data_IF_994461285847
#
_entry.id   IF_994461285847
#
_cell.length_a   1.000
_cell.length_b   1.000
_cell.length_c   1.000
_cell.angle_alpha   90.00
_cell.angle_beta   90.00
_cell.angle_gamma   90.00
#
_symmetry.space_group_name_H-M   'P 1'
#
loop_
_entity.id
_entity.type
_entity.pdbx_description
1 polymer ?
#
# COMPACT_ATOMS: atom_id res chain seq x y z
N UNK A 1 4.54 -33.64 -20.36
CA UNK A 1 4.33 -34.45 -19.73
C UNK A 1 5.30 -34.55 -18.15
N UNK A 2 5.75 -33.25 -17.03
CA UNK A 2 4.92 -33.22 -16.50
C UNK A 2 4.57 -31.14 -16.80
N UNK A 3 3.25 -31.02 -17.06
CA UNK A 3 3.21 -29.73 -17.34
C UNK A 3 2.13 -29.51 -15.64
N UNK A 4 3.73 -29.37 -14.51
CA UNK A 4 3.00 -28.60 -13.32
C UNK A 4 2.59 -27.16 -13.15
N UNK A 5 1.02 -27.50 -13.05
CA UNK A 5 0.29 -26.02 -12.96
C UNK A 5 0.79 -25.32 -11.86
N UNK A 6 1.79 -24.02 -12.68
CA UNK A 6 1.93 -22.85 -11.59
C UNK A 6 1.33 -22.74 -10.31
N UNK A 7 0.08 -22.87 -10.37
CA UNK A 7 -0.29 -22.56 -9.23
C UNK A 7 -0.31 -23.78 -8.31
N UNK A 8 -0.30 -24.38 -8.25
CA UNK A 8 0.19 -25.66 -7.18
C UNK A 8 1.53 -25.36 -6.97
N UNK A 9 2.33 -24.83 -7.77
CA UNK A 9 3.97 -24.31 -7.14
C UNK A 9 3.46 -23.49 -6.48
N UNK A 10 2.87 -22.48 -7.18
CA UNK A 10 2.59 -20.89 -5.80
C UNK A 10 1.62 -21.93 -4.67
N UNK A 11 0.68 -22.44 -4.54
CA UNK A 11 0.26 -23.09 -3.59
C UNK A 11 1.40 -23.55 -2.15
N UNK A 12 1.94 -24.42 -3.01
CA UNK A 12 3.15 -24.95 -2.15
C UNK A 12 3.93 -23.97 -1.20
N UNK A 13 4.93 -22.98 -2.08
CA UNK A 13 5.25 -22.42 -1.53
C UNK A 13 4.94 -21.17 -0.47
N UNK A 14 3.66 -20.83 -0.51
CA UNK A 14 2.74 -19.81 0.16
C UNK A 14 3.33 -19.65 1.76
N UNK A 15 3.53 -20.48 2.35
CA UNK A 15 4.08 -20.27 3.47
C UNK A 15 5.54 -19.76 3.95
N UNK A 16 6.26 -20.16 2.83
CA UNK A 16 7.68 -19.46 2.78
C UNK A 16 7.74 -18.10 2.20
N UNK A 17 6.85 -17.55 1.19
CA UNK A 17 6.58 -16.81 0.70
C UNK A 17 5.95 -15.31 1.73
N UNK A 18 4.96 -16.18 2.71
CA UNK A 18 4.81 -14.98 3.60
C UNK A 18 5.83 -15.27 4.67
N UNK A 19 6.54 -16.07 5.29
CA UNK A 19 7.32 -15.85 6.01
C UNK A 19 8.82 -15.02 5.18
N UNK A 20 9.05 -15.08 3.99
CA UNK A 20 10.17 -14.11 3.57
C UNK A 20 9.93 -12.50 3.33
N UNK A 21 8.83 -12.48 2.80
CA UNK A 21 7.39 -11.35 2.77
C UNK A 21 7.79 -10.54 3.66
N UNK A 22 7.59 -11.17 5.10
CA UNK A 22 7.39 -10.59 6.35
C UNK A 22 8.68 -9.94 6.67
N UNK A 23 10.01 -10.99 6.59
CA UNK A 23 11.43 -10.35 6.71
C UNK A 23 11.45 -9.04 5.75
N UNK A 24 11.72 -9.16 4.73
CA UNK A 24 11.44 -7.88 3.52
C UNK A 24 11.01 -6.82 3.89
N UNK A 25 9.50 -6.93 4.55
CA UNK A 25 8.78 -5.63 4.74
C UNK A 25 9.49 -4.81 6.12
N UNK A 26 9.75 -6.47 7.37
CA UNK A 26 10.42 -5.34 8.47
C UNK A 26 11.81 -4.86 8.04
N UNK A 27 12.52 -5.29 7.11
CA UNK A 27 13.65 -4.98 6.85
C UNK A 27 13.76 -3.13 6.45
N UNK A 28 12.73 -2.84 5.54
CA UNK A 28 12.35 -1.64 5.35
C UNK A 28 12.03 -0.08 6.40
N UNK A 29 12.53 0.59 6.11
CA UNK A 29 11.89 1.62 6.86
C UNK A 29 10.97 2.16 6.74
N UNK A 30 9.62 2.54 7.66
CA UNK A 30 8.14 2.86 7.85
C UNK A 30 8.78 3.92 7.30
N UNK A 31 7.72 4.29 5.97
CA UNK A 31 7.70 5.53 5.11
C UNK A 31 6.31 6.74 5.66
N UNK A 32 5.61 5.96 6.86
CA UNK A 32 4.85 6.58 7.25
C UNK A 32 4.28 5.68 8.53
N UNK A 33 3.30 6.58 9.62
CA UNK A 33 2.90 5.72 10.47
C UNK A 33 1.78 4.50 9.98
N UNK A 34 0.99 4.45 8.81
CA UNK A 34 0.27 3.21 8.27
C UNK A 34 1.45 2.21 7.12
N UNK A 35 2.57 2.85 6.95
CA UNK A 35 4.06 1.45 7.05
C UNK A 35 4.14 1.10 7.99
N UNK A 36 3.52 0.51 9.02
CA UNK A 36 4.14 -0.03 10.14
C UNK A 36 4.09 -1.80 9.74
N UNK A 37 4.93 -2.39 9.84
CA UNK A 37 5.08 -4.12 9.47
C UNK A 37 4.15 -4.24 9.92
N UNK A 38 3.91 -4.39 11.52
CA UNK A 38 3.06 -4.98 11.97
C UNK A 38 1.55 -4.76 12.00
N UNK A 39 1.15 -3.64 11.44
CA UNK A 39 0.09 -3.35 10.99
C UNK A 39 -0.35 -3.89 9.60
N UNK A 40 1.02 -4.19 8.52
CA UNK A 40 0.49 -4.72 7.49
C UNK A 40 0.41 -5.87 7.38
N UNK A 41 1.23 -6.67 8.08
CA UNK A 41 0.97 -8.53 8.22
C UNK A 41 -0.05 -9.03 8.40
N UNK A 42 -0.91 -8.68 8.64
CA UNK A 42 -2.55 -9.18 8.43
C UNK A 42 -2.66 -9.36 7.07
N UNK A 43 -2.55 -8.50 6.59
CA UNK A 43 -3.16 -8.50 4.86
C UNK A 43 -2.16 -9.10 3.99
N UNK A 44 -1.55 -9.72 4.34
CA UNK A 44 -0.19 -10.82 3.28
C UNK A 44 -1.10 -11.56 3.14
N UNK A 45 -1.68 -12.64 4.01
CA UNK A 45 -2.47 -13.54 3.92
C UNK A 45 -3.63 -13.44 2.90
N UNK A 46 -4.62 -12.27 2.52
CA UNK A 46 -5.55 -12.18 1.82
C UNK A 46 -5.01 -11.33 0.88
N UNK A 47 -4.01 -10.79 0.70
CA UNK A 47 -3.31 -10.31 -0.91
C UNK A 47 -2.80 -11.21 -1.30
N UNK A 48 -2.13 -12.18 -1.23
CA UNK A 48 -1.41 -13.54 -1.61
C UNK A 48 -2.81 -14.29 -1.96
N UNK A 49 -3.97 -14.60 -1.37
CA UNK A 49 -4.79 -14.87 -1.93
C UNK A 49 -5.37 -14.49 -2.92
N UNK A 50 -5.32 -12.96 -3.46
CA UNK A 50 -6.28 -12.58 -4.43
C UNK A 50 -5.06 -12.61 -5.78
N UNK A 51 -3.53 -12.47 -5.38
CA UNK A 51 -2.77 -12.77 -6.23
C UNK A 51 -2.69 -14.33 -6.80
N UNK A 52 -3.49 -15.16 -6.33
CA UNK A 52 -3.67 -16.65 -6.71
C UNK A 52 -4.94 -16.72 -7.79
N UNK A 53 -5.62 -15.69 -7.25
CA UNK A 53 -7.44 -15.41 -8.09
C UNK A 53 -6.55 -14.91 -9.18
N UNK A 54 -5.86 -13.58 -9.67
CA UNK A 54 -5.23 -12.89 -10.50
C UNK A 54 -4.48 -13.91 -11.46
N UNK A 55 -3.50 -14.70 -10.41
CA UNK A 55 -2.71 -16.32 -11.82
C UNK A 55 -3.80 -16.56 -12.08
N UNK A 56 -5.00 -17.38 -11.73
CA UNK A 56 -6.07 -18.41 -11.97
C UNK A 56 -7.37 -17.59 -12.96
N UNK A 57 -7.73 -16.57 -13.02
CA UNK A 57 -8.30 -15.16 -14.55
C UNK A 57 -7.20 -15.62 -15.53
N UNK A 58 -8.17 -15.91 -16.72
CA UNK A 58 -7.66 -16.09 -18.37
C UNK A 58 -7.05 -14.85 -18.63
N UNK A 59 -5.76 -14.43 -18.94
CA UNK A 59 -5.34 -12.99 -19.52
C UNK A 59 -6.45 -12.62 -20.26
N UNK A 60 -6.94 -13.15 -21.32
CA UNK A 60 -8.30 -13.05 -22.33
C UNK A 60 -9.33 -12.27 -22.13
N UNK A 61 -9.74 -12.59 -20.71
CA UNK A 61 -10.69 -11.50 -20.08
C UNK A 61 -10.16 -9.85 -19.92
N UNK A 62 -10.64 -9.25 -20.87
CA UNK A 62 -10.46 -8.17 -20.64
C UNK A 62 -10.55 -6.87 -19.69
N UNK A 63 -10.07 -6.80 -18.72
CA UNK A 63 -10.07 -6.09 -17.56
C UNK A 63 -9.98 -4.18 -17.84
N UNK A 64 -11.41 -4.15 -17.38
CA UNK A 64 -11.32 -2.45 -17.44
C UNK A 64 -10.04 -2.24 -17.11
N UNK A 65 -9.48 -0.99 -18.09
CA UNK A 65 -8.17 -0.37 -18.07
C UNK A 65 -8.34 0.33 -16.27
N UNK A 66 -7.40 0.18 -15.64
CA UNK A 66 -7.53 0.64 -14.21
C UNK A 66 -7.13 1.83 -14.99
N UNK A 67 -7.50 2.84 -14.57
CA UNK A 67 -7.23 4.12 -14.78
C UNK A 67 -5.97 4.57 -13.02
N UNK A 68 -5.00 4.67 -13.96
CA UNK A 68 -3.66 4.56 -12.98
C UNK A 68 -3.62 6.23 -12.38
N UNK A 69 -4.00 6.10 -10.93
CA UNK A 69 -4.33 7.33 -10.01
C UNK A 69 -2.74 7.30 -9.66
N UNK A 70 -2.27 8.80 -9.99
CA UNK A 70 -0.80 9.38 -9.73
C UNK A 70 -0.93 9.52 -8.48
N UNK A 71 -0.13 8.52 -7.43
CA UNK A 71 -0.34 8.94 -6.57
C UNK A 71 0.61 9.72 -5.80
N UNK A 72 0.46 11.20 -5.91
CA UNK A 72 1.87 12.17 -5.76
C UNK A 72 2.22 11.95 -4.28
N UNK A 73 1.27 11.86 -3.27
CA UNK A 73 2.26 11.73 -2.25
C UNK A 73 3.02 10.86 -1.80
N UNK A 74 3.69 9.89 -2.62
CA UNK A 74 4.75 9.32 -2.25
C UNK A 74 5.00 7.88 -0.78
N UNK A 75 3.32 8.22 -0.11
CA UNK A 75 3.61 7.85 1.34
C UNK A 75 2.55 6.68 1.42
N UNK A 76 2.52 6.29 0.17
CA UNK A 76 1.42 4.57 0.15
C UNK A 76 2.16 3.88 0.44
N UNK A 77 1.78 2.91 1.95
CA UNK A 77 2.17 2.03 2.66
C UNK A 77 1.63 0.70 1.40
N UNK A 78 1.37 0.79 0.77
CA UNK A 78 0.47 -0.25 -0.53
C UNK A 78 2.02 -0.82 -1.38
N UNK A 79 2.67 0.69 -1.70
CA UNK A 79 3.55 0.27 -2.98
C UNK A 79 4.96 -0.53 -2.70
N UNK A 80 5.30 0.06 -0.80
CA UNK A 80 6.43 -1.03 -0.51
C UNK A 80 5.69 -2.40 -0.04
N UNK A 81 4.65 -2.46 0.75
CA UNK A 81 3.80 -4.05 0.50
C UNK A 81 4.07 -4.85 -0.37
N UNK A 82 3.12 -4.47 -1.53
CA UNK A 82 3.21 -5.38 -2.73
C UNK A 82 4.90 -5.21 -3.57
N UNK A 83 5.41 -4.36 -3.41
CA UNK A 83 6.66 -4.58 -3.92
C UNK A 83 7.85 -5.77 -3.10
N UNK A 84 7.80 -5.47 -1.54
CA UNK A 84 8.24 -6.79 -1.20
C UNK A 84 7.62 -8.06 -1.34
N UNK A 85 6.41 -7.99 -1.19
CA UNK A 85 5.47 -9.23 -1.61
C UNK A 85 6.54 -9.70 -2.94
N UNK A 86 6.51 -8.89 -4.02
CA UNK A 86 6.58 -9.56 -5.16
C UNK A 86 8.25 -10.30 -5.29
N UNK A 87 8.95 -9.04 -4.71
CA UNK A 87 10.33 -9.75 -4.31
C UNK A 87 10.72 -10.86 -3.57
N UNK A 88 9.97 -11.20 -2.52
CA UNK A 88 9.48 -12.61 -1.46
C UNK A 88 9.30 -13.67 -2.54
N UNK A 89 8.51 -13.57 -3.43
CA UNK A 89 7.71 -14.29 -4.10
C UNK A 89 8.89 -15.32 -5.09
N UNK A 90 9.86 -14.09 -5.79
CA UNK A 90 10.82 -14.02 -7.26
C UNK A 90 11.87 -14.53 -5.93
N UNK A 91 12.56 -14.36 -4.75
CA UNK A 91 13.70 -14.87 -3.83
C UNK A 91 13.08 -16.78 -3.83
N UNK A 92 12.24 -16.81 -3.03
CA UNK A 92 11.92 -18.07 -2.73
C UNK A 92 11.53 -19.12 -4.13
N UNK A 93 11.26 -18.75 -4.99
CA UNK A 93 10.89 -19.64 -6.39
C UNK A 93 12.70 -19.60 -7.26
N UNK A 94 13.67 -18.30 -6.88
CA UNK A 94 14.77 -18.71 -7.09
C UNK A 94 15.64 -19.46 -6.51
N UNK A 95 15.38 -19.17 -5.32
CA UNK A 95 16.67 -19.78 -4.10
C UNK A 95 16.00 -21.58 -3.76
N UNK A 96 15.32 -22.38 -4.78
CA UNK A 96 14.72 -23.40 -4.27
C UNK A 96 15.08 -24.25 -5.37
N UNK A 97 15.49 -25.66 -5.18
CA UNK A 97 15.12 -26.93 -6.57
C UNK A 97 14.12 -26.91 -6.75
N UNK A 98 13.05 -27.06 -5.97
CA UNK A 98 11.58 -27.06 -6.43
C UNK A 98 10.37 -25.55 -6.50
N UNK A 99 11.37 -24.93 -7.01
CA UNK A 99 10.94 -23.65 -7.27
C UNK A 99 10.90 -23.04 -8.61
N UNK A 100 11.66 -22.70 -9.60
CA UNK A 100 11.48 -22.18 -10.89
C UNK A 100 12.67 -23.48 -11.92
N UNK A 101 13.85 -24.05 -10.92
CA UNK A 101 14.84 -25.32 -11.74
C UNK A 101 14.33 -26.09 -12.07
N UNK A 102 12.90 -27.08 -11.67
CA UNK A 102 12.28 -27.90 -12.51
C UNK A 102 10.98 -27.30 -13.50
N UNK A 103 11.42 -25.79 -13.96
CA UNK A 103 11.09 -25.27 -14.88
C UNK A 103 11.93 -25.35 -16.14
N UNK A 104 11.29 -25.33 -17.56
CA UNK A 104 12.25 -25.31 -18.74
C UNK A 104 12.81 -23.50 -18.97
N UNK A 105 13.47 -22.99 -19.84
CA UNK A 105 13.46 -21.99 -19.28
C UNK A 105 11.99 -20.86 -19.79
N UNK A 106 11.75 -21.72 -21.03
CA UNK A 106 10.63 -20.98 -21.55
C UNK A 106 8.76 -20.71 -20.64
N UNK A 107 9.27 -21.89 -19.73
CA UNK A 107 7.77 -22.38 -18.94
C UNK A 107 8.26 -20.90 -17.72
N UNK A 108 9.10 -20.95 -17.31
CA UNK A 108 9.84 -20.12 -16.43
C UNK A 108 9.67 -18.92 -16.71
N UNK A 109 9.81 -18.23 -17.80
CA UNK A 109 9.54 -16.63 -17.91
C UNK A 109 8.47 -16.49 -18.19
N UNK A 110 7.47 -17.83 -18.71
CA UNK A 110 5.69 -17.54 -18.79
C UNK A 110 5.02 -16.99 -17.66
N UNK A 111 5.77 -18.25 -16.68
CA UNK A 111 5.48 -18.05 -15.25
C UNK A 111 5.56 -16.61 -14.68
N UNK A 112 7.17 -16.35 -14.66
CA UNK A 112 7.56 -14.97 -14.19
C UNK A 112 6.74 -13.84 -14.56
N UNK A 113 6.32 -13.40 -16.44
CA UNK A 113 5.56 -12.50 -16.20
C UNK A 113 4.59 -12.71 -15.99
N UNK A 114 3.47 -13.82 -15.98
CA UNK A 114 2.07 -14.22 -15.01
C UNK A 114 2.25 -13.39 -14.01
N UNK A 115 3.25 -13.97 -13.22
CA UNK A 115 3.28 -13.85 -11.37
C UNK A 115 3.57 -12.20 -11.61
N UNK A 116 4.65 -11.26 -12.57
CA UNK A 116 4.51 -10.01 -12.26
C UNK A 116 3.19 -9.18 -12.35
N UNK A 117 2.53 -9.90 -13.14
CA UNK A 117 1.35 -9.03 -13.69
C UNK A 117 0.49 -9.62 -12.66
N UNK A 118 0.28 -10.53 -12.18
CA UNK A 118 -0.97 -10.60 -11.27
C UNK A 118 -0.24 -9.70 -10.30
N UNK A 119 0.96 -9.62 -9.33
CA UNK A 119 1.16 -8.87 -8.19
C UNK A 119 1.23 -7.16 -8.58
N UNK A 120 1.66 -6.84 -9.90
CA UNK A 120 1.15 -5.49 -10.56
C UNK A 120 -0.60 -5.10 -10.67
N UNK A 121 -1.47 -5.56 -11.09
CA UNK A 121 -2.74 -5.87 -11.00
C UNK A 121 -3.24 -5.56 -9.71
N UNK A 122 -3.33 -6.51 -8.83
CA UNK A 122 -3.41 -6.32 -7.29
C UNK A 122 -2.81 -5.12 -6.79
N UNK A 123 -1.60 -4.86 -7.01
CA UNK A 123 -1.01 -3.46 -6.10
C UNK A 123 -1.54 -2.04 -6.66
N UNK A 124 -2.47 -2.01 -8.06
CA UNK A 124 -1.92 -1.02 -8.75
C UNK A 124 -3.95 -1.00 -8.31
N UNK A 125 -4.29 -1.74 -7.67
CA UNK A 125 -5.72 -1.50 -7.51
C UNK A 125 -6.11 -0.97 -6.24
N UNK A 126 -5.22 -1.82 -5.09
CA UNK A 126 -5.22 -1.84 -3.79
C UNK A 126 -4.50 -0.37 -3.66
N UNK A 127 -3.61 -0.04 -4.70
CA UNK A 127 -3.06 1.63 -4.35
C UNK A 127 -3.79 2.60 -4.43
N UNK A 128 -4.64 2.61 -5.49
CA UNK A 128 -5.79 3.51 -6.46
C UNK A 128 -6.74 3.33 -5.19
N UNK A 129 -7.14 2.91 -4.34
CA UNK A 129 -8.27 2.23 -3.55
C UNK A 129 -7.26 3.51 -2.06
N UNK A 130 -6.26 2.74 -1.37
CA UNK A 130 -5.97 3.73 -0.70
C UNK A 130 -5.63 5.11 -1.14
N UNK A 131 -5.07 5.52 -2.21
CA UNK A 131 -5.17 7.10 -2.52
C UNK A 131 -5.91 7.71 -2.83
N UNK A 132 -7.48 6.74 -2.83
CA UNK A 132 -8.59 7.96 -3.22
C UNK A 132 -9.00 8.12 -1.81
N UNK A 133 -8.63 7.58 -0.52
CA UNK A 133 -9.42 8.19 0.55
C UNK A 133 -7.76 8.85 1.40
N UNK A 134 -6.71 9.23 0.56
CA UNK A 134 -5.89 10.27 0.84
C UNK A 134 -6.66 11.38 0.52
N UNK A 135 -6.51 11.16 -0.60
CA UNK A 135 -7.09 12.27 -1.77
C UNK A 135 -8.55 13.14 -1.82
N UNK A 136 -8.97 12.50 -0.94
CA UNK A 136 -10.42 12.69 -0.65
C UNK A 136 -10.31 13.50 1.21
N UNK A 137 -9.38 12.12 1.81
CA UNK A 137 -9.26 13.40 3.27
C UNK A 137 -8.80 14.41 3.17
N UNK A 138 -7.89 15.18 2.50
CA UNK A 138 -6.93 16.19 2.00
C UNK A 138 -8.05 17.47 1.32
N UNK A 139 -9.20 17.26 0.80
CA UNK A 139 -10.12 17.92 0.25
C UNK A 139 -10.59 17.97 1.35
N UNK A 140 -11.38 17.66 1.73
CA UNK A 140 -12.21 17.63 3.43
C UNK A 140 -11.28 18.36 4.55
N UNK A 141 -10.22 18.11 4.65
CA UNK A 141 -9.06 19.09 5.72
C UNK A 141 -9.11 20.30 4.99
N UNK A 142 -8.94 20.47 3.49
CA UNK A 142 -9.02 22.24 3.48
C UNK A 142 -10.47 22.85 3.60
N UNK A 143 -11.43 22.30 3.48
CA UNK A 143 -12.92 22.78 3.13
C UNK A 143 -13.40 23.22 4.95
N UNK A 144 -12.52 22.76 5.85
CA UNK A 144 -12.39 23.14 7.49
C UNK A 144 -11.39 24.05 7.49
N UNK A 145 -10.77 24.78 6.74
CA UNK A 145 -9.89 26.01 6.98
C UNK A 145 -10.47 27.17 6.44
N UNK A 146 -11.77 26.95 5.76
CA UNK A 146 -12.35 28.31 4.94
C UNK A 146 -13.11 28.82 6.21
N UNK A 147 -12.74 28.67 7.03
CA UNK A 147 -13.68 29.97 8.19
C UNK A 147 -12.71 31.13 8.03
N UNK A 148 -12.73 32.66 7.48
CA UNK A 148 -12.25 33.85 8.07
C UNK A 148 -12.71 33.64 9.56
N UNK A 149 -11.61 33.76 9.92
CA UNK A 149 -11.92 34.87 11.46
C UNK A 149 -12.32 36.24 11.00
N UNK A 150 -13.90 36.09 10.99
CA UNK A 150 -14.54 37.80 11.51
C UNK A 150 -13.73 38.12 12.95
N UNK A 151 -13.42 39.27 12.35
CA UNK A 151 -12.43 39.86 13.47
C UNK A 151 -13.72 40.48 14.50
N UNK A 152 -13.40 39.76 15.85
CA UNK A 152 -13.78 40.67 16.85
C UNK A 152 -12.60 40.86 17.82
N UNK A 153 -12.08 42.09 17.48
CA UNK A 153 -11.66 43.24 17.67
C UNK A 153 -12.56 44.11 18.46
N UNK A 154 -12.15 43.46 20.16
CA UNK A 154 -12.69 43.64 21.33
C UNK A 154 -11.83 44.48 22.28
N UNK A 155 -11.49 45.99 22.18
CA UNK A 155 -10.84 46.85 22.64
C UNK A 155 -10.40 46.66 23.90
N UNK A 156 -9.45 47.11 24.14
CA UNK A 156 -9.61 47.13 25.98
C UNK A 156 -10.17 48.67 26.14
N UNK A 157 -10.44 48.40 26.96
CA UNK A 157 -10.83 49.84 27.94
C UNK A 157 -10.64 50.59 28.31
N UNK A 158 -10.93 51.87 28.06
CA UNK A 158 -9.62 53.08 28.70
C UNK A 158 -9.50 52.76 30.21
N UNK A 159 -8.63 53.33 30.69
CA UNK A 159 -8.62 53.39 32.12
C UNK A 159 -8.93 54.79 32.65
N UNK A 160 -9.88 54.78 33.95
CA UNK A 160 -10.88 55.53 34.72
C UNK A 160 -9.78 56.33 35.58
N UNK A 161 -9.60 57.92 35.32
CA UNK A 161 -9.16 59.12 36.11
C UNK A 161 -9.96 59.55 36.57
N UNK A 162 -10.26 59.14 38.17
CA UNK A 162 -11.28 60.08 39.34
C UNK A 162 -11.10 58.77 40.23
N UNK A 163 -10.37 59.75 41.77
CA UNK A 163 -10.55 61.25 42.32
C UNK A 163 -9.60 60.74 43.41
N UNK A 164 -9.19 62.03 43.63
CA UNK A 164 -8.41 62.73 45.22
C UNK A 164 -9.16 62.28 46.19
N UNK A 165 -8.73 61.69 47.65
CA UNK A 165 -9.22 62.22 49.10
C UNK A 165 -7.82 62.30 49.77
N UNK A 166 -7.82 63.54 50.00
CA UNK A 166 -7.06 64.74 50.79
C UNK A 166 -7.33 63.99 52.30
N UNK A 167 -6.33 63.26 53.29
CA UNK A 167 -6.92 63.81 55.08
C UNK A 167 -5.49 64.49 55.87
N UNK A 168 -6.01 65.09 56.65
CA UNK A 168 -4.67 65.40 57.52
C UNK A 168 -4.33 64.84 58.94
#
# INVERSE_FOLDING_TARGET
MLSGDPRLLFNRHSSRILGRWRELLRALPPSSALADPELLTPQMVPALARIKHEMSVSPHLERPEVVHVDCRCGLNPMAAFYLTGECATFEVFWGRPDGFAQLTPQEREALSQRLRAAWRRVADDETAVFCSFCQNGKLNAHGLHAHPHAAQSAQPAPPNEAEAQDTP
#
